data_IF_086440164291
#
_entry.id   IF_086440164291
#
_cell.length_a   1.000
_cell.length_b   1.000
_cell.length_c   1.000
_cell.angle_alpha   90.00
_cell.angle_beta   90.00
_cell.angle_gamma   90.00
#
_symmetry.space_group_name_H-M   'P 1'
#
loop_
_entity.id
_entity.type
_entity.pdbx_description
1 polymer ?
#
# COMPACT_ATOMS: atom_id res chain seq x y z
N UNK A 1 13.88 -5.21 -7.45
CA UNK A 1 13.75 -4.01 -8.97
C UNK A 1 12.29 -3.42 -8.42
N UNK A 2 11.63 -2.56 -9.12
CA UNK A 2 9.83 -2.11 -9.08
C UNK A 2 9.61 -2.89 -10.67
N UNK A 3 9.71 -3.98 -10.70
CA UNK A 3 8.98 -3.97 -12.36
C UNK A 3 8.04 -5.40 -12.12
N UNK A 4 7.83 -5.50 -11.14
CA UNK A 4 6.40 -6.42 -10.86
C UNK A 4 5.20 -5.41 -10.68
N UNK A 5 3.94 -5.86 -11.32
CA UNK A 5 3.31 -4.71 -11.36
C UNK A 5 1.77 -5.51 -11.07
N UNK A 6 1.94 -5.75 -9.60
CA UNK A 6 0.35 -6.40 -8.74
C UNK A 6 -0.23 -5.47 -9.08
N UNK A 7 -1.57 -5.99 -9.26
CA UNK A 7 -2.93 -5.52 -9.06
C UNK A 7 -3.47 -5.97 -7.29
N UNK A 8 -3.01 -6.79 -6.92
CA UNK A 8 -3.37 -6.64 -5.41
C UNK A 8 -1.56 -7.13 -4.70
N UNK A 9 -1.63 -6.63 -3.30
CA UNK A 9 -1.07 -7.28 -2.38
C UNK A 9 -1.55 -7.72 -1.07
N UNK A 10 -1.37 -9.22 -0.70
CA UNK A 10 -2.14 -9.88 0.18
C UNK A 10 -0.45 -9.27 1.32
N UNK A 11 -1.28 -8.69 2.80
CA UNK A 11 -0.08 -8.59 3.67
C UNK A 11 -1.02 -8.86 5.06
N UNK A 12 0.39 -9.38 5.58
CA UNK A 12 -0.63 -9.55 7.46
C UNK A 12 0.45 -8.68 8.03
N UNK A 13 -0.40 -7.36 8.39
CA UNK A 13 -0.15 -6.30 9.40
C UNK A 13 -0.54 -6.64 11.13
N UNK A 14 0.20 -6.02 12.24
CA UNK A 14 0.04 -6.71 13.53
C UNK A 14 -1.43 -6.28 13.88
N UNK A 15 -2.10 -7.07 14.41
CA UNK A 15 -3.49 -6.94 14.48
C UNK A 15 -3.80 -5.84 16.09
N UNK A 16 -4.64 -5.20 15.48
CA UNK A 16 -4.90 -4.19 16.20
C UNK A 16 -4.15 -2.81 16.32
N UNK A 17 -3.13 -3.24 15.47
CA UNK A 17 -2.68 -1.39 14.92
C UNK A 17 -3.29 -1.11 13.52
N UNK A 18 -3.45 0.09 13.70
CA UNK A 18 -3.90 0.80 12.44
C UNK A 18 -2.87 1.27 11.44
N UNK A 19 -2.82 1.24 10.01
CA UNK A 19 -2.04 1.66 9.22
C UNK A 19 -2.46 2.48 7.80
N UNK A 20 -2.47 3.97 8.15
CA UNK A 20 -2.58 4.77 6.52
C UNK A 20 -1.81 4.22 5.28
N UNK A 21 -2.69 3.97 4.08
CA UNK A 21 -1.93 3.57 3.15
C UNK A 21 -1.94 4.65 2.09
N UNK A 22 -0.91 4.46 1.60
CA UNK A 22 -0.55 5.42 0.17
C UNK A 22 0.24 4.56 -0.85
N UNK A 23 -0.15 4.78 -1.72
CA UNK A 23 0.29 4.27 -3.31
C UNK A 23 1.28 5.49 -4.30
N UNK A 24 2.05 5.22 -4.07
CA UNK A 24 3.50 6.29 -4.57
C UNK A 24 3.75 5.49 -6.19
N UNK A 25 3.31 6.02 -7.40
CA UNK A 25 3.63 5.84 -8.42
C UNK A 25 5.00 6.69 -8.58
N UNK A 26 6.10 6.19 -8.75
CA UNK A 26 7.19 6.75 -9.16
C UNK A 26 7.76 7.32 -10.54
N UNK A 27 7.02 7.34 -11.09
CA UNK A 27 7.18 7.17 -12.65
C UNK A 27 5.97 8.37 -12.85
N UNK A 28 5.26 8.94 -12.27
CA UNK A 28 3.87 9.70 -12.66
C UNK A 28 4.39 10.98 -11.34
N UNK A 29 5.35 10.49 -10.26
CA UNK A 29 6.04 11.21 -9.30
C UNK A 29 4.57 11.39 -8.32
N UNK A 30 3.81 10.87 -8.38
CA UNK A 30 2.72 11.05 -7.86
C UNK A 30 1.94 10.35 -6.31
N UNK A 31 1.21 10.53 -5.62
CA UNK A 31 0.72 9.81 -4.23
C UNK A 31 -0.46 10.28 -4.50
N UNK A 32 -1.18 8.51 -4.03
CA UNK A 32 -2.76 8.48 -3.82
C UNK A 32 -2.91 7.91 -2.73
N UNK A 33 -3.70 8.41 -2.03
CA UNK A 33 -4.39 8.18 -0.21
C UNK A 33 -5.17 6.71 -0.75
N UNK A 34 -4.53 5.49 0.21
CA UNK A 34 -5.55 4.54 0.58
C UNK A 34 -6.24 4.45 1.56
N UNK A 35 -6.30 3.73 1.96
CA UNK A 35 -7.78 2.80 3.14
C UNK A 35 -6.85 2.54 4.56
N UNK A 36 -7.19 2.75 5.61
CA UNK A 36 -6.45 2.22 6.78
C UNK A 36 -6.80 0.70 7.03
N UNK A 37 -5.76 -0.13 7.04
CA UNK A 37 -5.42 -1.24 7.01
C UNK A 37 -5.19 -1.91 8.50
N UNK A 38 -5.50 -3.17 9.16
CA UNK A 38 -4.69 -3.61 10.24
C UNK A 38 -5.52 -5.31 10.01
N UNK A 39 -4.33 -6.16 10.45
CA UNK A 39 -4.14 -7.74 10.52
C UNK A 39 -4.34 -8.43 8.75
N UNK A 40 -4.91 -8.84 8.79
CA UNK A 40 -4.62 -9.99 7.29
C UNK A 40 -5.81 -8.54 6.35
N UNK A 41 -5.06 -8.53 5.54
CA UNK A 41 -5.37 -7.73 4.54
C UNK A 41 -5.02 -7.66 2.83
N UNK A 42 -5.93 -7.28 2.19
CA UNK A 42 -5.78 -7.60 0.23
C UNK A 42 -5.90 -6.04 -0.07
N UNK A 43 -4.57 -5.45 -0.07
CA UNK A 43 -4.63 -3.98 -0.83
C UNK A 43 -4.28 -3.89 -2.68
N UNK A 44 -5.73 -3.24 -2.87
CA UNK A 44 -5.85 -3.03 -4.09
C UNK A 44 -4.01 -2.44 -4.90
N UNK A 45 -3.74 -2.87 -5.88
CA UNK A 45 -2.76 -2.01 -6.63
C UNK A 45 -2.83 -1.79 -7.68
N UNK A 46 -2.57 -0.28 -8.49
CA UNK A 46 -2.61 0.25 -9.99
C UNK A 46 -2.68 -1.01 -11.26
N UNK A 47 -1.69 -2.15 -10.61
CA UNK A 47 -1.15 -3.25 -11.93
C UNK A 47 -0.30 -2.52 -12.78
N UNK A 48 0.44 -2.00 -12.19
CA UNK A 48 1.70 -1.08 -13.24
C UNK A 48 3.08 -1.24 -12.63
N UNK A 49 4.03 -1.08 -12.88
CA UNK A 49 5.31 -1.13 -12.24
C UNK A 49 5.87 0.56 -12.04
N UNK A 50 6.85 -0.15 -10.93
CA UNK A 50 6.73 0.94 -10.59
C UNK A 50 6.38 2.20 -9.06
N UNK A 51 5.60 1.06 -8.84
CA UNK A 51 4.47 1.54 -7.67
C UNK A 51 5.06 0.97 -6.62
N UNK A 52 5.02 1.88 -5.47
CA UNK A 52 5.47 1.44 -3.94
C UNK A 52 4.14 1.56 -3.35
N UNK A 53 4.09 0.72 -2.37
CA UNK A 53 3.15 1.05 -1.33
C UNK A 53 3.86 1.05 0.06
N UNK A 54 3.54 2.74 0.81
CA UNK A 54 3.70 3.15 1.72
C UNK A 54 2.72 3.08 3.03
N UNK A 55 3.14 2.48 4.24
CA UNK A 55 1.99 1.82 4.80
C UNK A 55 2.70 2.97 6.01
N UNK A 56 1.73 3.58 6.75
CA UNK A 56 1.98 4.70 8.06
C UNK A 56 1.27 4.27 9.00
N UNK A 57 1.74 3.89 10.79
CA UNK A 57 1.25 3.56 11.42
C UNK A 57 0.45 5.10 11.99
N UNK A 58 -0.35 5.06 12.45
CA UNK A 58 -1.60 5.38 12.81
C UNK A 58 -1.78 5.60 14.51
N UNK A 59 -1.33 6.69 15.02
CA UNK A 59 -1.93 6.22 16.55
C UNK A 59 -3.74 6.49 16.45
N UNK A 60 -4.13 6.28 17.46
CA UNK A 60 -5.37 6.39 17.93
C UNK A 60 -6.13 7.79 18.26
#
# INVERSE_FOLDING_TARGET
TGVAQPALLELSLPEGEHYQAEIIDTWEMSVTPGAIYSGRVDVPMPGKAYQALLLRRVEP
#
